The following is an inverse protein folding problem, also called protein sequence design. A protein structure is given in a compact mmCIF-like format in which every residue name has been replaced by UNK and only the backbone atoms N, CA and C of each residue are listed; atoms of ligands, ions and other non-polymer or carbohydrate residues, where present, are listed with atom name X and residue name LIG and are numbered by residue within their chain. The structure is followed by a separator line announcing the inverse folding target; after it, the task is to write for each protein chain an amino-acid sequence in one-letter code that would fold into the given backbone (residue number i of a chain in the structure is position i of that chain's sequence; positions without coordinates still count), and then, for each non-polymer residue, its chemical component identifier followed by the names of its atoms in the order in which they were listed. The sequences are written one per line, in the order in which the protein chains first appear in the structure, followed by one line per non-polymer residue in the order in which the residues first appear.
data_IF_062472180889
#
_entry.id   IF_062472180889
#
_cell.length_a   1.000
_cell.length_b   1.000
_cell.length_c   1.000
_cell.angle_alpha   90.00
_cell.angle_beta   90.00
_cell.angle_gamma   90.00
#
_symmetry.space_group_name_H-M   'P 1'
#
loop_
_entity.id
_entity.type
_entity.pdbx_description
1 polymer ?
#
# COMPACT_ATOMS: atom_id res chain seq x y z
N UNK A 1 -10.99 9.89 0.20
CA UNK A 1 -9.75 9.05 -0.23
C UNK A 1 -9.75 9.14 -1.94
N UNK A 2 -8.80 9.36 -2.19
CA UNK A 2 -8.10 9.38 -3.97
C UNK A 2 -9.13 8.51 -4.92
N UNK A 3 -9.73 7.76 -4.43
CA UNK A 3 -10.49 6.26 -5.16
C UNK A 3 -12.14 6.97 -5.17
N UNK A 4 -12.52 8.13 -4.05
CA UNK A 4 -13.77 8.44 -3.96
C UNK A 4 -14.05 9.77 -5.14
N UNK A 5 -12.85 10.37 -5.03
CA UNK A 5 -13.43 11.80 -5.89
C UNK A 5 -12.78 11.48 -6.95
N UNK A 6 -12.13 9.97 -7.61
CA UNK A 6 -12.27 9.22 -9.26
C UNK A 6 -13.85 8.84 -9.39
N UNK A 7 -14.30 8.22 -8.76
CA UNK A 7 -15.36 7.70 -9.21
C UNK A 7 -16.71 9.10 -9.01
N UNK A 8 -16.42 10.16 -7.95
CA UNK A 8 -17.50 11.65 -8.57
C UNK A 8 -16.84 12.59 -9.52
N UNK A 9 -15.70 11.86 -10.27
CA UNK A 9 -15.04 12.89 -11.35
C UNK A 9 -14.32 13.90 -10.89
N UNK A 10 -13.81 14.16 -9.42
CA UNK A 10 -13.57 15.47 -9.68
C UNK A 10 -11.85 14.99 -9.36
N UNK A 11 -11.68 15.15 -10.72
CA UNK A 11 -10.36 15.34 -10.66
C UNK A 11 -9.20 16.00 -9.98
N UNK A 12 -9.92 17.15 -9.58
CA UNK A 12 -9.15 18.00 -8.80
C UNK A 12 -8.41 17.41 -7.53
N UNK A 13 -9.72 16.97 -6.74
CA UNK A 13 -9.55 16.84 -5.26
C UNK A 13 -8.54 15.43 -5.55
N UNK A 14 -9.46 14.52 -6.43
CA UNK A 14 -7.90 13.55 -6.57
C UNK A 14 -6.95 13.61 -6.61
N UNK A 15 -6.49 14.30 -7.24
CA UNK A 15 -5.00 15.07 -7.73
C UNK A 15 -4.47 15.39 -6.28
N UNK A 16 -5.29 15.72 -5.50
CA UNK A 16 -4.40 16.80 -4.20
C UNK A 16 -4.23 15.86 -3.06
N UNK A 17 -5.50 14.95 -3.19
CA UNK A 17 -5.80 13.61 -2.35
C UNK A 17 -4.21 12.61 -2.72
N UNK A 18 -4.09 12.67 -4.05
CA UNK A 18 -2.82 11.78 -4.48
C UNK A 18 -1.45 12.14 -3.80
N UNK A 19 -1.66 13.91 -3.99
CA UNK A 19 -0.17 14.51 -3.27
C UNK A 19 0.21 14.49 -1.95
N UNK A 20 -0.94 14.78 -1.48
CA UNK A 20 -1.11 14.48 0.15
C UNK A 20 -0.60 13.02 0.91
N UNK A 21 -1.34 12.06 -0.05
CA UNK A 21 -0.90 10.46 0.11
C UNK A 21 0.38 10.11 -0.13
N UNK A 22 1.11 10.10 -1.20
CA UNK A 22 2.30 10.34 -1.82
C UNK A 22 3.49 11.20 -0.59
N UNK A 23 3.17 12.03 -0.15
CA UNK A 23 4.02 12.84 0.57
C UNK A 23 3.68 12.24 2.28
N UNK A 24 2.50 11.97 2.44
CA UNK A 24 2.58 11.08 4.09
C UNK A 24 3.60 9.80 3.55
N UNK A 25 3.20 8.99 2.71
CA UNK A 25 3.79 7.83 2.57
C UNK A 25 5.53 8.04 2.55
N UNK A 26 5.92 8.72 1.62
CA UNK A 26 7.24 9.90 2.00
C UNK A 26 8.29 9.27 2.80
N UNK A 27 7.19 10.08 3.54
CA UNK A 27 7.57 10.43 5.29
C UNK A 27 7.37 9.43 6.14
N UNK A 28 6.67 8.43 6.20
CA UNK A 28 6.67 7.31 6.50
C UNK A 28 8.00 6.37 6.56
N UNK A 29 8.10 6.14 5.10
CA UNK A 29 9.32 5.54 4.81
C UNK A 29 10.67 6.34 5.03
N UNK A 30 10.64 7.34 5.42
CA UNK A 30 11.80 7.49 5.78
C UNK A 30 12.14 7.72 7.07
N UNK A 31 10.95 7.59 8.21
CA UNK A 31 10.57 6.90 9.44
C UNK A 31 10.71 5.45 9.78
N UNK A 32 10.45 4.61 8.61
CA UNK A 32 10.91 2.96 8.99
C UNK A 32 12.07 2.89 8.00
N UNK A 33 12.78 3.62 7.50
CA UNK A 33 14.20 3.02 7.34
C UNK A 33 14.93 3.99 7.62
N UNK A 34 15.71 4.74 8.50
CA UNK A 34 16.34 5.70 9.32
C UNK A 34 17.79 5.60 8.97
N UNK A 35 18.12 4.49 8.53
CA UNK A 35 20.01 4.35 8.37
C UNK A 35 20.07 4.45 6.95
N UNK A 36 18.51 5.06 5.90
CA UNK A 36 18.83 5.15 4.31
C UNK A 36 19.18 6.81 4.23
N UNK A 37 20.06 6.87 3.33
CA UNK A 37 19.67 8.36 2.68
C UNK A 37 18.03 8.87 2.19
N UNK A 38 17.54 9.88 3.04
CA UNK A 38 16.27 10.40 3.48
C UNK A 38 15.94 10.42 1.98
N UNK A 39 16.94 10.58 0.82
CA UNK A 39 16.27 11.09 -0.73
C UNK A 39 15.85 9.44 -1.19
N UNK A 40 16.23 8.28 -0.59
CA UNK A 40 15.82 7.16 -1.26
C UNK A 40 14.91 6.57 -0.38
N UNK A 41 14.87 6.77 0.72
CA UNK A 41 13.98 6.52 1.24
C UNK A 41 12.41 6.69 1.45
N UNK A 42 12.71 8.41 0.82
CA UNK A 42 11.50 9.55 0.14
C UNK A 42 11.08 8.41 -1.10
N UNK A 43 11.76 8.43 -1.97
CA UNK A 43 11.49 7.99 -3.33
C UNK A 43 11.09 6.67 -3.14
N UNK A 44 11.62 5.78 -1.98
CA UNK A 44 10.63 4.49 -2.04
C UNK A 44 9.22 4.49 -1.30
N UNK A 45 9.20 5.87 -0.63
CA UNK A 45 7.61 5.90 -0.38
C UNK A 45 6.76 6.24 -1.51
N UNK A 46 7.52 7.09 -2.29
CA UNK A 46 6.81 7.81 -3.49
C UNK A 46 6.40 6.77 -4.72
N UNK A 47 7.27 5.38 -4.98
CA UNK A 47 7.14 3.83 -5.86
C UNK A 47 6.41 3.53 -5.25
N UNK A 48 5.69 3.32 -3.49
CA UNK A 48 4.92 2.11 -2.89
C UNK A 48 3.89 2.70 -3.12
N UNK A 49 2.92 4.48 -3.00
CA UNK A 49 2.26 4.99 -3.28
C UNK A 49 1.45 5.00 -4.70
N UNK A 50 2.38 5.27 -5.69
CA UNK A 50 2.49 4.64 -6.66
C UNK A 50 1.62 3.40 -7.66
N UNK A 51 2.22 2.22 -6.74
CA UNK A 51 1.77 0.85 -6.93
C UNK A 51 1.25 0.93 -6.51
N UNK A 52 0.30 1.31 -5.00
CA UNK A 52 -0.82 1.10 -4.63
C UNK A 52 -1.97 2.03 -5.39
N UNK A 53 -1.68 2.86 -5.53
CA UNK A 53 -2.69 3.71 -6.89
C UNK A 53 -2.96 3.12 -7.74
N UNK A 54 -2.23 2.38 -8.47
CA UNK A 54 -2.06 1.62 -9.43
C UNK A 54 -3.03 0.34 -9.33
N UNK A 55 -2.70 -0.40 -8.10
CA UNK A 55 -4.11 -1.49 -7.50
C UNK A 55 -5.21 -1.33 -7.08
N UNK A 56 -5.37 -0.22 -6.34
CA UNK A 56 -6.57 0.81 -6.43
C UNK A 56 -7.25 0.51 -8.01
N UNK A 57 -6.61 1.46 -8.80
CA UNK A 57 -7.10 1.36 -10.54
C UNK A 57 -7.33 0.32 -10.64
N UNK A 58 -6.92 -0.85 -10.42
CA UNK A 58 -7.25 -2.86 -11.11
C UNK A 58 -8.47 -2.84 -10.37
N UNK A 59 -8.49 -3.00 -9.40
CA UNK A 59 -9.72 -3.25 -8.32
C UNK A 59 -10.82 -2.45 -8.62
N UNK A 60 -10.67 -0.80 -9.01
CA UNK A 60 -12.08 -0.23 -8.99
C UNK A 60 -12.43 -0.26 -9.95
N UNK A 61 -11.56 -0.42 -11.47
CA UNK A 61 -11.68 -0.30 -12.50
C UNK A 61 -13.24 0.30 -13.28
N UNK A 62 -13.82 -0.86 -12.78
CA UNK A 62 -14.97 -0.83 -13.63
C UNK A 62 -16.30 0.35 -12.84
N UNK A 63 -15.90 1.00 -11.85
CA UNK A 63 -15.97 2.38 -10.88
C UNK A 63 -15.64 3.52 -11.60
N UNK A 64 -14.67 3.16 -12.93
CA UNK A 64 -14.56 4.36 -13.29
C UNK A 64 -14.60 4.60 -14.54
N UNK A 65 -15.66 3.66 -15.24
CA UNK A 65 -16.09 3.99 -16.56
C UNK A 65 -16.35 4.89 -16.78
N UNK A 66 -17.49 5.47 -16.58
CA UNK A 66 -18.22 6.44 -16.49
C UNK A 66 -17.07 8.17 -16.55
N UNK A 67 -16.87 8.07 -15.61
CA UNK A 67 -15.04 8.79 -15.55
C UNK A 67 -14.60 9.45 -16.74
N UNK A 68 -14.07 8.04 -17.28
CA UNK A 68 -13.63 7.70 -18.47
C UNK A 68 -13.85 8.16 -19.76
N UNK A 69 -15.11 8.47 -19.70
CA UNK A 69 -15.87 8.97 -21.03
C UNK A 69 -15.90 10.53 -21.03
N UNK A 70 -15.37 10.88 -19.77
CA UNK A 70 -14.59 12.52 -20.29
C UNK A 70 -13.47 12.95 -20.16
N UNK A 71 -13.34 14.10 -20.33
CA UNK A 71 -11.78 14.48 -20.66
C UNK A 71 -10.89 14.45 -19.45
N UNK A 72 -9.94 13.53 -19.12
CA UNK A 72 -9.35 13.19 -18.09
C UNK A 72 -8.02 13.49 -18.13
N UNK A 73 -7.61 15.03 -16.98
CA UNK A 73 -6.66 15.63 -16.69
C UNK A 73 -4.96 14.37 -16.67
N UNK A 74 -4.13 14.49 -17.37
CA UNK A 74 -2.77 13.92 -17.24
C UNK A 74 -2.42 13.86 -15.83
N UNK A 75 -1.87 12.74 -15.41
CA UNK A 75 -1.55 12.32 -14.74
C UNK A 75 -2.73 12.30 -12.94
N UNK A 76 -3.43 12.33 -13.77
CA UNK A 76 -5.10 11.64 -12.79
C UNK A 76 -5.13 10.25 -12.15
N UNK A 77 -4.86 9.61 -13.21
CA UNK A 77 -4.43 8.09 -13.21
C UNK A 77 -2.87 7.57 -12.81
N UNK A 78 -2.44 6.67 -12.81
CA UNK A 78 -1.57 6.05 -12.96
C UNK A 78 -0.81 5.25 -14.25
N UNK A 79 -2.24 4.67 -14.45
CA UNK A 79 -2.28 3.83 -15.72
C UNK A 79 -3.86 3.73 -16.15
N UNK A 80 -4.24 4.51 -17.42
CA UNK A 80 -5.62 4.66 -17.62
C UNK A 80 -5.61 3.21 -18.44
N UNK A 81 -6.83 2.73 -17.37
CA UNK A 81 -7.19 1.44 -17.61
C UNK A 81 -8.48 1.93 -19.17
N UNK A 82 -7.67 1.07 -20.26
CA UNK A 82 -8.70 0.39 -21.72
C UNK A 82 -9.86 -0.09 -20.76
N UNK A 83 -11.33 0.44 -21.42
CA UNK A 83 -12.13 -0.49 -21.28
C UNK A 83 -12.22 -1.68 -21.83
N UNK A 84 -11.85 -2.88 -20.83
CA UNK A 84 -12.41 -4.10 -21.20
C UNK A 84 -12.65 -4.81 -20.69
N UNK A 85 -14.50 -4.81 -21.32
CA UNK A 85 -15.62 -5.82 -20.66
C UNK A 85 -15.10 -7.13 -20.38
N UNK A 86 -15.22 -7.83 -19.43
CA UNK A 86 -15.57 -9.02 -18.77
C UNK A 86 -14.16 -9.67 -18.25
N UNK A 87 -12.98 -8.97 -19.04
CA UNK A 87 -11.58 -8.87 -17.97
C UNK A 87 -11.55 -8.71 -16.70
N UNK A 88 -11.22 -10.51 -15.88
CA UNK A 88 -10.86 -10.51 -15.23
C UNK A 88 -10.06 -9.63 -14.38
N UNK A 89 -10.17 -9.05 -12.97
CA UNK A 89 -9.21 -8.58 -11.96
C UNK A 89 -7.93 -9.42 -11.61
N UNK A 90 -7.64 -10.17 -11.53
CA UNK A 90 -6.75 -11.55 -11.62
C UNK A 90 -5.96 -11.23 -13.01
N UNK A 91 -6.15 -11.00 -14.53
CA UNK A 91 -6.23 -11.60 -14.94
C UNK A 91 -5.88 -9.94 -16.19
N UNK A 92 -5.66 -8.69 -15.10
CA UNK A 92 -5.41 -7.24 -15.81
C UNK A 92 -3.57 -7.90 -15.73
N UNK A 93 -2.72 -6.97 -17.13
CA UNK A 93 -1.33 -7.34 -17.11
C UNK A 93 -1.20 -5.90 -16.11
N UNK A 94 -1.56 -4.86 -15.95
CA UNK A 94 -0.93 -4.17 -14.78
C UNK A 94 -0.56 -4.54 -13.22
N UNK A 95 -0.76 -5.56 -13.41
CA UNK A 95 -0.47 -6.29 -12.21
C UNK A 95 1.46 -6.41 -12.34
N UNK A 96 1.98 -6.70 -13.23
CA UNK A 96 3.40 -6.70 -13.82
C UNK A 96 3.55 -5.53 -13.00
N UNK A 97 3.26 -4.08 -13.78
CA UNK A 97 3.41 -2.75 -13.33
C UNK A 97 3.55 -2.58 -11.71
N UNK A 98 2.61 -3.00 -11.11
CA UNK A 98 2.58 -3.06 -9.52
C UNK A 98 3.79 -3.47 -9.14
N UNK A 99 3.65 -4.81 -9.41
CA UNK A 99 4.88 -5.54 -9.38
C UNK A 99 6.61 -4.82 -9.63
N UNK A 100 6.29 -4.47 -10.85
CA UNK A 100 8.01 -3.71 -10.96
C UNK A 100 8.45 -2.50 -10.30
N UNK A 101 6.97 -1.24 -9.97
CA UNK A 101 7.37 -0.39 -8.80
C UNK A 101 7.75 -0.60 -7.39
N UNK A 102 7.11 -2.20 -7.05
CA UNK A 102 7.23 -2.69 -5.76
C UNK A 102 8.92 -3.41 -5.73
N UNK A 103 9.14 -4.01 -6.92
CA UNK A 103 10.71 -4.27 -6.98
C UNK A 103 11.58 -2.85 -7.02
N UNK A 104 11.34 -1.64 -7.55
CA UNK A 104 11.94 -0.38 -7.66
C UNK A 104 12.06 0.07 -5.98
N UNK A 105 10.87 -0.15 -5.56
CA UNK A 105 10.60 0.07 -4.17
C UNK A 105 11.96 -0.42 -3.27
N UNK A 106 11.94 -2.25 -3.10
CA UNK A 106 12.79 -3.03 -2.96
C UNK A 106 14.47 -2.79 -3.11
N UNK A 107 14.86 -2.10 -4.21
CA UNK A 107 16.00 -2.11 -4.70
C UNK A 107 16.46 -0.23 -3.82
N UNK A 108 15.35 0.78 -3.80
CA UNK A 108 15.66 2.13 -2.90
C UNK A 108 15.77 1.70 -1.36
N UNK A 109 15.39 0.63 -0.87
CA UNK A 109 15.61 0.61 0.36
C UNK A 109 16.03 -0.76 0.93
N UNK A 110 16.66 -1.06 -0.29
CA UNK A 110 17.87 -2.90 0.03
C UNK A 110 17.08 -3.79 1.10
N UNK A 111 15.74 -4.11 0.64
CA UNK A 111 15.02 -5.08 0.59
C UNK A 111 15.21 -6.06 -0.57
N UNK A 112 14.74 -7.94 0.11
CA UNK A 112 14.58 -8.51 -1.10
C UNK A 112 13.12 -8.56 -1.68
N UNK A 113 13.35 -8.84 -3.14
CA UNK A 113 12.82 -8.71 -4.09
C UNK A 113 11.69 -9.67 -3.88
N UNK A 114 11.68 -10.79 -3.33
CA UNK A 114 10.85 -11.15 -2.76
C UNK A 114 9.53 -10.87 -1.97
N UNK A 115 9.96 -9.73 -1.18
CA UNK A 115 8.76 -8.90 -1.02
C UNK A 115 8.06 -8.35 -1.64
N UNK A 116 8.40 -7.61 -3.14
CA UNK A 116 7.64 -7.40 -4.44
C UNK A 116 6.87 -8.44 -4.54
N UNK A 117 7.04 -9.43 -4.99
CA UNK A 117 6.58 -10.56 -5.31
C UNK A 117 5.62 -11.15 -4.48
N UNK A 118 5.55 -10.91 -3.23
CA UNK A 118 4.68 -11.69 -2.24
C UNK A 118 3.98 -10.45 -1.78
N UNK A 119 4.10 -9.08 -1.79
CA UNK A 119 3.31 -7.98 -1.56
C UNK A 119 2.52 -7.82 -2.87
N UNK A 120 2.75 -8.08 -3.76
CA UNK A 120 1.78 -7.98 -5.16
C UNK A 120 0.88 -8.93 -4.79
N UNK A 121 1.30 -10.03 -4.86
CA UNK A 121 0.25 -11.31 -4.62
C UNK A 121 -0.63 -11.55 -3.67
N UNK A 122 -0.24 -10.45 -2.04
CA UNK A 122 -1.25 -9.82 -0.97
C UNK A 122 -1.91 -9.42 -1.64
N UNK A 123 -1.62 -8.06 -2.07
CA UNK A 123 -3.04 -7.29 -2.74
C UNK A 123 -3.91 -8.29 -3.24
N UNK A 124 -3.58 -8.60 -4.28
CA UNK A 124 -4.16 -9.61 -5.41
C UNK A 124 -5.15 -10.53 -4.64
N UNK A 125 -4.68 -10.80 -3.81
CA UNK A 125 -5.41 -11.88 -3.50
C UNK A 125 -6.64 -11.18 -2.08
N UNK A 126 -6.07 -10.44 -1.72
CA UNK A 126 -6.54 -9.84 -0.49
C UNK A 126 -7.87 -8.23 -1.22
N UNK A 127 -8.16 -8.10 -2.45
CA UNK A 127 -8.92 -7.33 -3.07
C UNK A 127 -9.71 -8.45 -3.19
N UNK A 128 -9.52 -9.05 -3.33
CA UNK A 128 -10.60 -10.35 -3.90
C UNK A 128 -10.72 -11.43 -3.28
N UNK A 129 -11.02 -10.93 -1.89
CA UNK A 129 -11.48 -12.10 -0.78
C UNK A 129 -11.10 -12.92 -0.97
N UNK A 130 -9.50 -13.66 -1.44
CA UNK A 130 -9.53 -14.82 -1.33
C UNK A 130 -8.59 -14.97 -0.23
N UNK A 131 -8.88 -16.89 0.13
CA UNK A 131 -8.11 -17.54 1.52
C UNK A 131 -6.56 -17.13 1.19
N UNK A 132 -5.79 -17.39 2.29
CA UNK A 132 -4.07 -17.32 2.45
C UNK A 132 -3.90 -16.17 1.58
N UNK A 133 -4.22 -14.84 2.04
CA UNK A 133 -3.84 -13.78 1.85
C UNK A 133 -2.71 -13.59 3.18
N UNK A 134 -3.43 -13.47 4.29
CA UNK A 134 -2.78 -13.62 5.70
C UNK A 134 -1.05 -14.01 5.87
N UNK A 135 -1.37 -15.28 5.56
CA UNK A 135 0.38 -16.11 5.53
C UNK A 135 1.28 -15.26 4.21
N UNK A 136 0.35 -14.80 3.10
CA UNK A 136 1.48 -14.24 2.43
C UNK A 136 1.52 -12.48 2.98
N UNK A 137 1.17 -11.92 3.48
CA UNK A 137 1.53 -10.66 3.81
C UNK A 137 2.11 -10.78 5.13
N UNK A 138 1.99 -11.82 5.87
CA UNK A 138 2.94 -11.78 7.26
C UNK A 138 4.51 -12.08 6.41
N UNK A 139 4.34 -12.81 5.44
CA UNK A 139 5.68 -13.13 5.38
C UNK A 139 5.89 -11.98 4.48
N UNK A 140 5.96 -11.50 3.67
CA UNK A 140 6.12 -10.17 3.23
C UNK A 140 6.89 -9.29 4.23
N UNK A 141 5.63 -9.30 4.97
CA UNK A 141 5.79 -8.16 6.16
C UNK A 141 7.36 -8.12 6.59
N UNK A 142 7.55 -9.34 7.17
CA UNK A 142 8.73 -10.20 8.02
C UNK A 142 10.18 -9.73 7.15
N UNK A 143 10.34 -9.50 5.84
CA UNK A 143 10.88 -9.10 5.12
C UNK A 143 11.73 -7.87 5.23
N UNK A 144 10.33 -7.13 5.19
CA UNK A 144 10.29 -5.45 5.13
C UNK A 144 10.98 -5.18 6.84
N UNK A 145 10.56 -6.10 7.88
CA UNK A 145 10.62 -5.70 9.06
C UNK A 145 12.56 -6.14 9.55
N UNK A 146 12.50 -7.06 8.47
CA UNK A 146 14.32 -7.37 9.18
C UNK A 146 15.04 -6.59 8.49
N UNK A 147 14.44 -5.95 7.60
CA UNK A 147 15.19 -3.82 7.15
C UNK A 147 15.07 -3.06 7.88
N UNK A 148 13.42 -3.14 8.10
CA UNK A 148 13.48 -2.05 9.08
C UNK A 148 14.24 -1.95 10.50
N UNK A 149 14.22 -2.94 11.24
CA UNK A 149 15.24 -3.09 12.75
C UNK A 149 15.91 -5.03 12.49
N UNK A 150 16.99 -4.81 12.15
CA UNK A 150 17.95 -5.50 12.04
C UNK A 150 18.50 -6.22 13.09
N UNK A 151 18.22 -5.58 14.07
CA UNK A 151 18.75 -6.25 15.89
C UNK A 151 17.14 -6.77 16.02
N UNK A 152 16.36 -7.06 15.19
CA UNK A 152 15.11 -7.18 15.93
C UNK A 152 15.42 -8.67 16.09
N UNK A 153 14.73 -9.98 17.38
CA UNK A 153 14.87 -10.98 16.91
C UNK A 153 13.85 -11.45 15.91
N UNK A 154 13.65 -12.71 15.51
CA UNK A 154 12.73 -13.87 14.83
C UNK A 154 11.99 -13.50 15.39
N UNK A 155 11.28 -13.60 16.88
CA UNK A 155 10.04 -13.81 18.25
C UNK A 155 9.23 -11.88 17.50
N UNK A 156 10.28 -11.07 17.56
CA UNK A 156 10.03 -9.76 17.38
C UNK A 156 9.22 -9.54 16.18
N UNK A 157 9.92 -9.44 14.70
CA UNK A 157 9.41 -9.72 13.42
C UNK A 157 8.13 -10.68 13.49
N UNK A 158 8.28 -11.48 13.89
CA UNK A 158 6.56 -12.26 13.74
C UNK A 158 5.93 -11.67 14.75
N UNK A 159 5.82 -11.43 15.46
CA UNK A 159 4.76 -10.65 16.46
C UNK A 159 4.61 -9.36 15.42
N UNK A 160 5.53 -8.25 15.36
CA UNK A 160 5.31 -7.15 14.66
C UNK A 160 4.47 -7.43 13.21
N UNK A 161 4.64 -8.54 12.55
CA UNK A 161 4.10 -8.72 11.17
C UNK A 161 2.46 -9.05 11.25
N UNK A 162 2.19 -10.29 13.07
CA UNK A 162 1.32 -10.08 13.24
C UNK A 162 0.36 -9.08 13.20
N UNK A 163 0.87 -7.80 13.77
CA UNK A 163 0.14 -6.72 14.07
C UNK A 163 -0.27 -5.92 12.69
N UNK A 164 0.63 -5.95 11.83
CA UNK A 164 -0.10 -5.49 10.34
C UNK A 164 -0.91 -6.89 9.79
N UNK A 165 -1.30 -7.93 9.87
CA UNK A 165 -2.06 -8.88 9.33
C UNK A 165 -3.67 -8.26 10.17
N UNK A 166 -3.32 -7.82 11.84
CA UNK A 166 -4.52 -7.36 12.57
C UNK A 166 -4.53 -5.88 11.92
N UNK A 167 -3.62 -5.11 11.59
CA UNK A 167 -4.39 -3.62 11.17
C UNK A 167 -5.09 -4.13 9.29
N UNK A 168 -5.07 -5.06 8.76
CA UNK A 168 -5.34 -5.19 7.46
C UNK A 168 -6.72 -5.90 7.83
N UNK A 169 -6.84 -6.51 8.57
CA UNK A 169 -8.18 -7.31 9.16
C UNK A 169 -9.25 -5.66 9.73
N UNK A 170 -8.41 -5.05 10.69
CA UNK A 170 -9.49 -4.31 10.97
C UNK A 170 -9.96 -3.20 10.05
N UNK A 171 -8.82 -2.72 9.07
CA UNK A 171 -9.25 -1.96 7.68
C UNK A 171 -10.47 -2.88 6.95
N UNK A 172 -10.71 -3.61 6.68
CA UNK A 172 -11.67 -4.10 6.04
C UNK A 172 -13.21 -4.51 6.72
N UNK A 173 -13.09 -3.47 7.92
CA UNK A 173 -14.40 -4.09 8.97
C UNK A 173 -14.88 -2.81 9.00
N UNK A 174 -13.73 -1.67 8.13
CA UNK A 174 -14.16 0.26 8.18
C UNK A 174 -15.74 0.22 8.08
N UNK A 175 -16.65 1.14 8.25
CA UNK A 175 -18.06 1.06 7.60
C UNK A 175 -18.19 1.88 6.61
N UNK A 176 -16.98 3.30 6.97
CA UNK A 176 -17.09 4.53 5.77
C UNK A 176 -18.43 5.71 6.12
N UNK A 177 -18.71 5.43 7.55
CA UNK A 177 -20.05 5.85 8.30
C UNK A 177 -19.38 6.98 9.24
N UNK A 178 -18.27 6.77 9.78
CA UNK A 178 -17.84 7.45 10.72
C UNK A 178 -16.01 7.53 10.60
N UNK A 179 -15.60 8.54 9.79
CA UNK A 179 -14.04 8.80 9.45
C UNK A 179 -13.41 8.49 11.23
N UNK A 180 -13.96 9.16 12.36
CA UNK A 180 -13.35 8.64 13.98
C UNK A 180 -13.14 7.50 14.29
N UNK A 181 -14.41 6.91 13.91
CA UNK A 181 -14.58 5.48 14.37
C UNK A 181 -13.76 4.06 13.36
N UNK A 182 -13.75 4.62 12.15
CA UNK A 182 -13.20 3.92 11.71
C UNK A 182 -11.36 4.03 11.71
N UNK A 183 -10.92 5.17 12.03
CA UNK A 183 -9.67 5.38 12.15
C UNK A 183 -9.04 4.81 13.76
N UNK A 184 -10.43 5.42 14.83
CA UNK A 184 -10.11 5.06 16.20
C UNK A 184 -9.44 3.40 16.46
N UNK A 185 -10.26 2.14 15.74
CA UNK A 185 -9.94 1.12 15.69
C UNK A 185 -8.00 0.81 15.41
N UNK A 186 -8.08 1.46 14.58
CA UNK A 186 -6.65 1.00 13.66
C UNK A 186 -5.34 1.71 14.17
N UNK A 187 -5.92 3.14 14.73
CA UNK A 187 -4.70 4.27 15.24
C UNK A 187 -3.86 3.34 16.61
N UNK A 188 -4.76 2.17 17.53
CA UNK A 188 -3.95 2.01 18.30
C UNK A 188 -3.40 0.71 18.07
N UNK A 189 -3.69 -0.21 17.32
CA UNK A 189 -2.77 -1.21 16.34
C UNK A 189 -1.21 -0.59 15.64
N UNK A 190 -1.91 0.52 14.89
CA UNK A 190 -0.47 1.41 14.39
C UNK A 190 0.35 1.61 15.32
N UNK A 191 -0.39 2.58 16.47
CA UNK A 191 1.00 3.06 17.87
C UNK A 191 1.45 2.02 18.57
N UNK A 192 0.46 0.97 18.71
CA UNK A 192 1.50 -0.09 19.39
C UNK A 192 2.34 -0.75 18.79
N UNK A 193 2.75 -1.17 17.36
CA UNK A 193 3.13 -1.29 16.13
C UNK A 193 4.75 -0.05 15.92
N UNK A 194 4.28 0.59 16.00
CA UNK A 194 5.55 1.58 15.65
C UNK A 194 6.01 2.06 17.21
N UNK A 195 5.50 2.14 18.21
CA UNK A 195 6.28 2.15 19.73
C UNK A 195 7.19 0.79 20.14
N UNK A 196 6.56 -0.35 19.45
CA UNK A 196 7.20 -1.67 19.49
C UNK A 196 8.90 -1.22 18.22
N UNK A 197 8.26 -1.25 17.28
CA UNK A 197 9.57 -0.73 16.04
C UNK A 197 10.72 0.26 16.90
N UNK A 198 10.36 1.29 17.64
CA UNK A 198 10.90 2.13 18.14
C UNK A 198 11.92 1.60 19.10
N UNK A 199 11.28 1.12 20.21
CA UNK A 199 11.74 0.36 21.32
C UNK A 199 12.85 -0.80 20.71
N UNK A 200 12.74 -1.31 20.08
CA UNK A 200 13.63 -2.04 19.13
C UNK A 200 14.92 -1.43 18.81
N UNK A 201 14.56 -0.41 18.03
CA UNK A 201 15.93 0.28 17.58
C UNK A 201 16.61 1.05 18.58
N UNK A 202 15.94 1.87 19.75
CA UNK A 202 16.44 1.85 21.13
C UNK A 202 17.39 1.34 21.77
N UNK A 203 16.79 0.25 21.93
CA UNK A 203 17.34 -0.73 22.87
C UNK A 203 18.62 -1.69 22.19
#
# INVERSE_FOLDING_TARGET
MREAYLTDCDFGAARTAATNATAYMSEAFEIDFPNLAATRAHRAGELFMRALFLQDEIENRASFYDCLEHQVPDGTFVDVAQTVPEMSINDDPRWRDVRALLEAVCDEVDVSREYAVLHARFWRLHGQRRDGWRGIARRAHRIKLARMVPSASATDIDKLAEYFVAGVDDHDDWRRESLERDISSTVDVVARYYQRVFDLRTG
#
